data_IF_683263837223
#
_entry.id   IF_683263837223
#
_cell.length_a   1.000
_cell.length_b   1.000
_cell.length_c   1.000
_cell.angle_alpha   90.00
_cell.angle_beta   90.00
_cell.angle_gamma   90.00
#
_symmetry.space_group_name_H-M   'P 1'
#
loop_
_entity.id
_entity.type
_entity.pdbx_description
1 polymer ?
#
# COMPACT_ATOMS: atom_id res chain seq x y z
N UNK A 1 -36.32 -18.11 27.93
CA UNK A 1 -35.48 -18.95 27.28
C UNK A 1 -34.94 -17.76 26.01
N UNK A 2 -35.23 -17.21 25.36
CA UNK A 2 -34.84 -16.52 24.09
C UNK A 2 -33.68 -15.47 25.32
N UNK A 3 -33.69 -14.37 25.94
CA UNK A 3 -33.15 -13.55 26.37
C UNK A 3 -31.59 -14.12 27.11
N UNK A 4 -31.52 -15.19 27.34
CA UNK A 4 -30.12 -16.39 27.62
C UNK A 4 -29.17 -16.55 25.45
N UNK A 5 -30.08 -16.62 25.11
CA UNK A 5 -29.53 -17.23 23.61
C UNK A 5 -29.07 -15.76 23.14
N UNK A 6 -29.70 -14.75 23.61
CA UNK A 6 -29.14 -13.38 22.76
C UNK A 6 -27.97 -13.05 23.96
N UNK A 7 -27.78 -13.03 24.79
CA UNK A 7 -26.73 -12.59 25.51
C UNK A 7 -25.06 -13.38 25.04
N UNK A 8 -25.56 -15.07 24.71
CA UNK A 8 -24.87 -15.85 24.34
C UNK A 8 -24.14 -15.42 23.34
N UNK A 9 -24.79 -15.23 21.87
CA UNK A 9 -24.73 -14.72 20.76
C UNK A 9 -24.01 -13.50 20.35
N UNK A 10 -23.80 -12.67 21.72
CA UNK A 10 -23.52 -11.52 21.45
C UNK A 10 -21.90 -11.19 22.19
N UNK A 11 -21.74 -12.42 23.29
CA UNK A 11 -20.22 -12.77 23.36
C UNK A 11 -19.55 -13.94 22.71
N UNK A 12 -20.47 -14.56 21.99
CA UNK A 12 -19.46 -15.31 20.90
C UNK A 12 -19.48 -14.39 19.51
N UNK A 13 -19.78 -13.47 19.29
CA UNK A 13 -19.43 -12.62 18.14
C UNK A 13 -18.47 -11.84 18.22
N UNK A 14 -17.69 -11.89 19.47
CA UNK A 14 -16.73 -10.48 19.67
C UNK A 14 -15.46 -11.33 19.95
N UNK A 15 -15.43 -12.63 19.67
CA UNK A 15 -14.23 -13.47 19.63
C UNK A 15 -13.67 -13.89 18.11
N UNK A 16 -14.19 -13.51 17.47
CA UNK A 16 -14.31 -13.99 15.88
C UNK A 16 -13.81 -12.59 14.93
N UNK A 17 -13.45 -11.18 15.77
CA UNK A 17 -13.37 -10.30 14.72
C UNK A 17 -11.89 -9.84 14.94
N UNK A 18 -10.89 -10.12 15.15
CA UNK A 18 -9.33 -10.11 14.44
C UNK A 18 -9.37 -10.65 12.90
N UNK A 19 -9.58 -9.63 12.15
CA UNK A 19 -9.25 -9.79 11.05
C UNK A 19 -7.52 -9.28 10.88
N UNK A 20 -7.21 -10.35 10.66
CA UNK A 20 -5.30 -10.12 11.06
C UNK A 20 -5.29 -9.54 9.60
N UNK A 21 -4.45 -8.01 9.16
CA UNK A 21 -4.63 -7.55 8.16
C UNK A 21 -3.75 -8.30 7.60
N UNK A 22 -4.25 -8.49 5.76
CA UNK A 22 -3.74 -9.18 4.97
C UNK A 22 -2.75 -8.74 3.99
N UNK A 23 -1.87 -7.85 4.84
CA UNK A 23 -0.71 -7.08 3.59
C UNK A 23 0.12 -8.11 4.36
N UNK A 24 1.46 -8.13 2.89
CA UNK A 24 2.28 -9.14 3.47
C UNK A 24 3.91 -8.55 3.52
N UNK A 25 3.60 -7.30 3.12
CA UNK A 25 4.36 -6.14 3.71
C UNK A 25 4.41 -4.98 4.11
N UNK A 26 4.48 -3.96 5.07
CA UNK A 26 4.23 -2.82 5.27
C UNK A 26 4.91 -2.38 5.91
N UNK A 27 5.23 -0.53 4.57
CA UNK A 27 6.34 0.32 5.41
C UNK A 27 5.60 2.02 5.67
N UNK A 28 6.49 2.55 6.45
CA UNK A 28 6.10 3.85 6.54
C UNK A 28 7.27 4.63 6.35
N UNK A 29 7.08 5.39 5.44
CA UNK A 29 8.10 6.59 4.65
C UNK A 29 7.89 8.01 5.39
N UNK A 30 8.14 8.74 5.91
CA UNK A 30 8.45 10.42 5.86
C UNK A 30 9.18 11.17 4.74
N UNK A 31 8.78 11.48 4.22
CA UNK A 31 9.82 12.08 2.72
C UNK A 31 9.86 13.57 3.00
N UNK A 32 10.82 14.42 2.56
CA UNK A 32 11.06 15.93 2.66
C UNK A 32 10.66 16.35 0.73
N UNK A 33 10.71 17.13 0.69
CA UNK A 33 10.07 17.61 -0.57
C UNK A 33 11.07 17.25 -1.80
N UNK A 34 10.62 17.01 -2.69
CA UNK A 34 11.11 15.79 -3.90
C UNK A 34 12.21 14.96 -3.48
N UNK A 35 12.40 14.27 -2.41
CA UNK A 35 13.22 13.02 -1.65
C UNK A 35 12.92 11.83 -2.81
N UNK A 36 13.40 11.34 -3.22
CA UNK A 36 12.94 10.00 -4.33
C UNK A 36 13.47 9.09 -3.32
N UNK A 37 12.83 8.04 -3.47
CA UNK A 37 12.91 6.91 -2.84
C UNK A 37 12.60 5.51 -3.83
N UNK A 38 13.21 4.87 -4.19
CA UNK A 38 13.39 3.38 -4.95
C UNK A 38 12.75 2.11 -4.28
N UNK A 39 11.76 1.22 -4.12
CA UNK A 39 11.45 0.54 -3.78
C UNK A 39 11.76 -0.88 -4.79
N UNK A 40 11.95 -1.58 -4.63
CA UNK A 40 12.65 -3.19 -5.02
C UNK A 40 12.13 -3.99 -5.59
N UNK A 41 11.53 -4.54 -6.21
CA UNK A 41 10.57 -5.98 -6.27
C UNK A 41 11.80 -6.87 -7.04
N UNK A 42 11.99 -8.09 -6.30
CA UNK A 42 12.07 -9.37 -7.16
C UNK A 42 11.15 -10.39 -6.73
N UNK A 43 11.14 -10.72 -8.35
CA UNK A 43 10.19 -11.73 -8.95
C UNK A 43 10.70 -13.35 -8.46
N UNK A 44 10.51 -13.98 -7.86
CA UNK A 44 10.77 -15.48 -7.37
C UNK A 44 10.66 -16.68 -8.53
N UNK A 45 11.49 -16.76 -9.25
CA UNK A 45 11.22 -17.96 -10.39
C UNK A 45 12.20 -18.49 -10.01
N UNK A 46 11.92 -20.12 -10.83
CA UNK A 46 13.08 -20.99 -10.75
C UNK A 46 14.12 -20.99 -11.90
N UNK A 47 13.61 -19.81 -12.89
CA UNK A 47 14.59 -19.56 -14.29
C UNK A 47 15.31 -18.52 -14.33
N UNK A 48 14.98 -17.51 -14.27
CA UNK A 48 15.43 -16.19 -14.06
C UNK A 48 14.70 -15.13 -12.56
N UNK A 49 15.88 -14.62 -12.25
CA UNK A 49 15.57 -13.66 -11.31
C UNK A 49 15.20 -11.98 -12.27
N UNK A 50 13.76 -11.84 -12.18
CA UNK A 50 13.63 -10.60 -12.88
C UNK A 50 13.33 -9.63 -11.70
N UNK A 51 13.85 -8.51 -12.03
CA UNK A 51 13.95 -7.20 -11.10
C UNK A 51 12.94 -5.46 -11.54
N UNK A 52 12.49 -5.16 -10.52
CA UNK A 52 11.88 -3.66 -11.23
C UNK A 52 11.67 -2.84 -9.76
N UNK A 53 11.34 -1.66 -10.47
CA UNK A 53 11.92 -1.00 -9.22
C UNK A 53 10.70 0.43 -9.76
N UNK A 54 10.05 0.33 -8.52
CA UNK A 54 9.20 1.65 -8.44
C UNK A 54 9.84 2.75 -7.20
N UNK A 55 10.06 4.23 -8.36
CA UNK A 55 10.42 5.42 -8.11
C UNK A 55 8.91 6.28 -7.26
N UNK A 56 9.80 6.91 -6.73
CA UNK A 56 8.18 8.16 -6.03
C UNK A 56 8.91 8.86 -4.98
N UNK A 57 8.25 10.39 -5.70
CA UNK A 57 8.44 11.08 -4.11
C UNK A 57 7.11 12.46 -4.48
N UNK A 58 7.30 13.65 -3.97
CA UNK A 58 6.63 14.28 -3.91
C UNK A 58 6.33 15.67 -4.22
N UNK A 59 6.14 16.56 -4.55
CA UNK A 59 6.28 18.09 -4.98
C UNK A 59 6.07 19.06 -4.75
N UNK A 60 4.33 19.33 -4.64
CA UNK A 60 3.60 20.29 -4.40
C UNK A 60 2.69 19.45 -2.85
N UNK A 61 2.35 20.54 -2.14
CA UNK A 61 1.39 20.53 -1.03
C UNK A 61 0.40 22.06 -1.44
N UNK A 62 -0.70 21.38 -1.34
CA UNK A 62 -1.84 23.04 -1.25
C UNK A 62 -2.76 22.66 -0.41
N UNK A 63 -3.13 23.01 0.48
CA UNK A 63 -4.07 22.62 1.64
C UNK A 63 -3.95 21.22 2.24
N UNK A 64 -5.02 20.44 1.85
CA UNK A 64 -4.99 19.09 2.59
C UNK A 64 -4.53 17.71 1.47
N UNK A 65 -3.76 18.42 0.27
CA UNK A 65 -3.45 18.34 -0.92
C UNK A 65 -1.87 17.58 -1.20
N UNK A 66 -1.65 16.08 -1.42
CA UNK A 66 0.14 16.15 -2.38
C UNK A 66 0.00 15.86 -3.74
N UNK A 67 0.81 16.38 -4.32
CA UNK A 67 1.36 15.94 -5.68
C UNK A 67 2.71 14.79 -5.42
N UNK A 68 2.21 14.07 -5.97
CA UNK A 68 2.91 12.83 -5.85
C UNK A 68 3.47 12.38 -7.89
N UNK A 69 4.63 12.17 -7.80
CA UNK A 69 5.40 11.46 -8.92
C UNK A 69 5.83 10.31 -8.77
N UNK A 70 5.49 9.16 -9.50
CA UNK A 70 5.65 7.48 -9.55
C UNK A 70 5.96 7.47 -10.96
N UNK A 71 7.19 6.71 -10.96
CA UNK A 71 7.68 5.60 -11.80
C UNK A 71 7.95 4.35 -11.76
N UNK A 72 7.24 3.29 -12.66
CA UNK A 72 7.19 1.80 -12.51
C UNK A 72 7.34 1.30 -14.10
N UNK A 73 8.38 0.75 -13.59
CA UNK A 73 9.34 0.14 -14.98
C UNK A 73 8.90 1.30 -16.24
N UNK A 74 9.44 2.12 -15.96
CA UNK A 74 9.66 3.23 -16.65
C UNK A 74 8.56 4.10 -17.29
N UNK A 75 7.77 3.87 -16.77
CA UNK A 75 5.82 4.29 -16.88
C UNK A 75 5.73 5.76 -15.91
N UNK A 76 5.91 7.05 -16.49
CA UNK A 76 6.01 8.00 -15.10
C UNK A 76 4.29 8.30 -15.25
N UNK A 77 3.88 8.56 -14.05
CA UNK A 77 2.41 8.95 -13.59
C UNK A 77 2.46 10.00 -12.88
N UNK A 78 1.56 11.09 -12.23
CA UNK A 78 1.38 11.85 -11.97
C UNK A 78 0.27 11.57 -10.73
N UNK A 79 -0.03 11.78 -9.83
CA UNK A 79 -1.30 11.25 -8.93
C UNK A 79 -1.43 13.01 -7.77
N UNK A 80 -2.43 13.07 -7.20
CA UNK A 80 -2.75 13.98 -6.50
C UNK A 80 -3.78 13.50 -5.04
N UNK A 81 -3.10 13.23 -4.23
CA UNK A 81 -3.74 12.64 -2.77
C UNK A 81 -4.17 13.74 -2.24
N UNK A 82 -5.34 13.37 -1.16
CA UNK A 82 -6.06 14.26 -0.31
C UNK A 82 -5.89 13.54 1.04
N UNK A 83 -5.71 13.71 2.28
CA UNK A 83 -5.32 13.40 3.66
C UNK A 83 -6.63 13.09 4.15
N UNK A 84 -7.57 13.35 3.75
CA UNK A 84 -9.08 13.68 4.42
C UNK A 84 -10.44 12.90 3.62
N UNK A 85 -10.08 12.27 2.76
CA UNK A 85 -11.13 11.71 1.44
C UNK A 85 -10.48 10.39 1.06
N UNK A 86 -11.62 9.33 0.76
CA UNK A 86 -11.28 8.43 -0.31
C UNK A 86 -10.50 8.20 -1.38
N UNK A 87 -9.44 9.52 -1.33
CA UNK A 87 -8.28 9.77 -2.55
C UNK A 87 -7.14 10.14 -1.84
N UNK A 88 -6.55 9.25 -1.05
CA UNK A 88 -5.69 9.57 -0.06
C UNK A 88 -4.87 8.14 -0.57
N UNK A 89 -5.07 7.61 -1.62
CA UNK A 89 -4.19 6.05 -1.92
C UNK A 89 -4.01 5.85 -4.09
N UNK A 90 -3.50 5.10 -4.10
CA UNK A 90 -2.77 5.08 -5.19
C UNK A 90 -2.51 3.37 -4.89
N UNK A 91 -2.75 2.50 -6.20
CA UNK A 91 -2.74 1.08 -5.74
C UNK A 91 -2.20 0.82 -7.66
N UNK A 92 -0.86 -0.08 -7.31
CA UNK A 92 -0.38 -0.29 -8.58
C UNK A 92 -0.03 -1.95 -8.84
N UNK A 93 0.03 -2.54 -9.85
CA UNK A 93 0.52 -3.98 -9.71
C UNK A 93 1.48 -3.92 -10.17
N UNK A 94 2.13 -5.05 -9.03
CA UNK A 94 3.80 -5.32 -9.64
C UNK A 94 3.92 -6.26 -10.31
N UNK A 95 3.18 -7.15 -10.34
CA UNK A 95 3.22 -8.33 -10.91
C UNK A 95 1.57 -8.53 -11.99
N UNK A 96 1.95 -9.12 -13.35
CA UNK A 96 0.86 -9.34 -13.55
C UNK A 96 -0.44 -10.42 -13.18
N UNK A 97 -1.87 -10.17 -13.41
CA UNK A 97 -2.57 -11.17 -13.15
C UNK A 97 -2.89 -12.18 -13.29
N UNK A 98 -2.38 -13.30 -13.38
CA UNK A 98 -2.28 -14.85 -13.37
C UNK A 98 -3.31 -15.36 -13.36
N UNK A 99 -4.03 -16.20 -14.14
CA UNK A 99 -5.35 -16.63 -14.43
C UNK A 99 -6.63 -16.50 -13.33
N UNK A 100 -6.57 -16.90 -11.84
CA UNK A 100 -6.94 -16.70 -10.87
C UNK A 100 -6.84 -14.95 -10.21
N UNK A 101 -7.61 -14.25 -10.57
CA UNK A 101 -7.58 -12.82 -10.30
C UNK A 101 -7.66 -12.09 -9.09
N UNK A 102 -8.17 -13.15 -8.18
CA UNK A 102 -8.55 -13.28 -6.56
C UNK A 102 -6.97 -13.52 -5.41
N UNK A 103 -6.22 -14.59 -5.95
CA UNK A 103 -4.78 -15.46 -5.66
C UNK A 103 -4.16 -14.79 -5.88
N UNK A 104 -3.98 -14.42 -7.18
CA UNK A 104 -2.49 -14.04 -8.09
C UNK A 104 -2.50 -12.92 -8.33
N UNK A 105 -3.38 -12.03 -7.25
CA UNK A 105 -2.86 -9.99 -7.20
C UNK A 105 -1.23 -10.25 -6.42
N UNK A 106 -0.63 -9.64 -7.54
CA UNK A 106 0.99 -9.04 -6.48
C UNK A 106 0.89 -7.68 -7.07
N UNK A 107 0.28 -6.56 -5.79
CA UNK A 107 0.01 -5.17 -6.16
C UNK A 107 0.80 -4.39 -4.38
N UNK A 108 0.99 -2.91 -4.68
CA UNK A 108 1.46 -2.22 -4.08
C UNK A 108 -0.09 -0.96 -3.97
N UNK A 109 -0.05 -0.74 -2.62
CA UNK A 109 -1.07 0.51 -2.05
C UNK A 109 -0.22 1.56 -1.34
N UNK A 110 -0.28 2.35 -2.05
CA UNK A 110 0.96 3.64 -1.38
C UNK A 110 -0.43 5.07 -0.97
N UNK A 111 -0.70 5.03 0.54
CA UNK A 111 -1.55 5.74 1.29
C UNK A 111 -0.65 6.58 1.77
N UNK A 112 -1.35 8.37 1.49
CA UNK A 112 -1.04 9.82 2.36
C UNK A 112 -1.41 9.55 3.12
N UNK A 113 -0.99 8.90 4.20
CA UNK A 113 -1.29 9.33 5.87
C UNK A 113 -1.16 10.46 6.89
N UNK A 114 -0.20 11.21 6.44
CA UNK A 114 0.13 12.47 7.15
C UNK A 114 1.02 13.78 5.79
N UNK A 115 0.45 15.05 6.53
CA UNK A 115 0.98 16.21 5.63
C UNK A 115 1.64 16.84 7.35
N UNK A 116 2.30 17.02 7.55
CA UNK A 116 3.36 17.84 8.14
C UNK A 116 3.94 19.57 7.51
N UNK A 117 2.68 20.44 7.70
CA UNK A 117 2.90 21.25 7.14
C UNK A 117 3.70 22.33 7.72
N UNK A 118 4.12 22.19 8.73
CA UNK A 118 5.33 22.93 10.09
C UNK A 118 6.93 22.87 9.21
N UNK A 119 6.89 21.19 9.35
CA UNK A 119 8.48 20.79 8.67
C UNK A 119 8.59 20.26 7.21
N UNK A 120 7.33 20.35 6.50
CA UNK A 120 7.51 20.55 4.84
C UNK A 120 7.76 18.69 4.59
N UNK A 121 7.10 18.14 5.46
CA UNK A 121 7.08 16.35 5.31
C UNK A 121 5.71 15.91 5.50
N UNK A 122 5.90 15.14 4.03
CA UNK A 122 5.00 14.12 3.79
C UNK A 122 4.97 12.56 4.59
N UNK A 123 3.92 12.09 5.57
CA UNK A 123 4.03 10.78 5.24
C UNK A 123 3.50 9.42 4.42
N UNK A 124 4.06 8.36 4.34
CA UNK A 124 3.20 7.55 3.26
C UNK A 124 3.47 6.39 4.00
N UNK A 125 2.46 5.87 3.85
CA UNK A 125 2.20 4.30 4.26
C UNK A 125 2.57 3.62 2.87
N UNK A 126 3.22 2.22 2.98
CA UNK A 126 3.18 1.20 1.49
C UNK A 126 2.82 0.53 2.38
N UNK A 127 1.40 -0.69 1.55
CA UNK A 127 0.88 -1.37 2.01
C UNK A 127 1.55 -2.92 0.82
N UNK A 128 1.89 -3.92 0.46
CA UNK A 128 2.24 -5.03 -0.51
C UNK A 128 1.64 -6.17 -0.06
N UNK A 129 0.43 -6.64 -1.12
CA UNK A 129 -0.43 -7.71 -1.06
C UNK A 129 0.40 -8.34 -1.64
N UNK A 130 0.58 -9.57 -1.14
CA UNK A 130 1.28 -10.94 -1.95
C UNK A 130 0.76 -12.36 -1.56
N UNK A 131 -0.28 -13.27 -1.56
CA UNK A 131 -0.18 -14.33 -1.13
C UNK A 131 0.11 -15.20 -1.30
N UNK A 132 1.18 -14.98 -2.25
CA UNK A 132 1.76 -16.30 -3.01
C UNK A 132 3.32 -16.21 -2.57
N UNK A 133 3.83 -15.40 -2.11
CA UNK A 133 5.05 -14.79 -1.50
C UNK A 133 5.96 -15.11 -3.26
N UNK A 134 5.95 -14.67 -3.99
CA UNK A 134 6.44 -14.14 -5.19
C UNK A 134 7.57 -13.30 -5.76
N UNK A 135 7.28 -12.55 -4.35
CA UNK A 135 8.42 -11.23 -4.24
C UNK A 135 8.94 -11.20 -3.35
N UNK A 136 10.51 -10.52 -3.31
CA UNK A 136 11.14 -10.38 -2.35
C UNK A 136 11.25 -8.41 -2.62
N UNK A 137 11.01 -7.76 -1.25
CA UNK A 137 11.31 -6.32 -1.56
C UNK A 137 11.79 -5.85 -0.43
N UNK A 138 12.52 -5.01 -1.51
CA UNK A 138 13.63 -4.09 -0.78
C UNK A 138 13.23 -2.94 -0.73
N UNK A 139 13.24 -2.30 0.81
CA UNK A 139 12.41 -0.89 0.85
C UNK A 139 13.79 0.50 1.25
#
# INVERSE_FOLDING_TARGET
>A
MSRFLLIFLLLFGSLFGIEKSNWTHTHRYTLKKDEIIDIKFHEIKPEEMSSSTLFFSWTTIVEDRVTILLNHKGYPHQYILYNKRSLDRVKFNILPDRGNRIEDKTYLVLVLSNIDGNKQEVEFDIFIKDNKNRILVEF
#
